data_IF_118214275281
#
_entry.id   IF_118214275281
#
_cell.length_a   1.000
_cell.length_b   1.000
_cell.length_c   1.000
_cell.angle_alpha   90.00
_cell.angle_beta   90.00
_cell.angle_gamma   90.00
#
_symmetry.space_group_name_H-M   'P 1'
#
loop_
_entity.id
_entity.type
_entity.pdbx_description
1 polymer ?
#
# COMPACT_ATOMS: atom_id res chain seq x y z
N UNK A 1 35.45 30.08 -4.00
CA UNK A 1 35.98 28.67 -2.98
C UNK A 1 35.12 28.49 -1.72
N UNK A 2 34.18 27.67 -1.53
CA UNK A 2 33.77 27.43 -0.22
C UNK A 2 33.48 25.94 -0.31
N UNK A 3 34.15 25.72 0.65
CA UNK A 3 34.23 23.71 0.79
C UNK A 3 33.34 23.84 2.13
N UNK A 4 32.78 22.89 2.06
CA UNK A 4 31.89 22.28 3.18
C UNK A 4 30.35 21.47 3.16
N UNK A 5 29.61 20.60 2.98
CA UNK A 5 30.23 19.24 3.95
C UNK A 5 29.08 18.28 2.97
N UNK A 6 29.93 17.19 2.25
CA UNK A 6 28.65 16.19 1.80
C UNK A 6 27.83 15.43 3.22
N UNK A 7 27.04 16.08 3.06
CA UNK A 7 26.08 14.98 4.19
C UNK A 7 25.86 13.64 3.27
N UNK A 8 26.46 12.62 3.93
CA UNK A 8 26.05 11.41 4.02
C UNK A 8 24.89 11.32 4.90
N UNK A 9 23.73 11.13 4.25
CA UNK A 9 22.65 10.87 4.93
C UNK A 9 22.56 9.42 5.21
N UNK A 10 23.39 8.90 5.61
CA UNK A 10 22.94 7.66 5.98
C UNK A 10 21.62 7.07 6.78
N UNK A 11 20.55 7.23 6.08
CA UNK A 11 19.25 7.20 6.94
C UNK A 11 19.68 5.30 6.94
N UNK A 12 19.56 5.26 8.42
CA UNK A 12 19.40 3.74 8.43
C UNK A 12 17.63 3.17 8.54
N UNK A 13 18.53 2.36 7.30
CA UNK A 13 16.75 1.65 6.59
C UNK A 13 17.65 0.31 7.05
N UNK A 14 16.92 -0.37 8.16
CA UNK A 14 17.47 -1.43 8.82
C UNK A 14 15.96 -1.41 10.10
N UNK A 15 15.68 -2.55 9.49
CA UNK A 15 14.45 -3.02 10.31
C UNK A 15 12.86 -2.12 10.66
N UNK A 16 11.92 -2.90 9.18
CA UNK A 16 10.56 -3.48 8.73
C UNK A 16 10.68 -4.19 8.11
N UNK A 17 11.53 -5.37 8.45
CA UNK A 17 10.73 -6.48 7.66
C UNK A 17 9.68 -7.19 8.66
N UNK A 18 8.86 -7.31 9.64
CA UNK A 18 7.81 -7.81 10.21
C UNK A 18 6.46 -7.79 9.91
N UNK A 19 6.69 -9.00 8.79
CA UNK A 19 5.32 -9.88 8.69
C UNK A 19 4.95 -10.44 9.61
N UNK A 20 4.06 -9.88 10.83
CA UNK A 20 3.60 -10.53 11.59
C UNK A 20 2.34 -11.65 10.88
N UNK A 21 2.86 -12.70 10.44
CA UNK A 21 1.86 -13.61 9.79
C UNK A 21 1.36 -14.53 10.55
N UNK A 22 0.29 -14.47 11.57
CA UNK A 22 -0.44 -15.49 12.66
C UNK A 22 -1.74 -15.11 12.86
N UNK A 23 -2.44 -15.50 11.70
CA UNK A 23 -3.66 -15.80 11.92
C UNK A 23 -4.13 -17.25 11.77
N UNK A 24 -4.54 -17.65 13.34
CA UNK A 24 -4.53 -19.01 13.58
C UNK A 24 -6.61 -19.15 13.22
N UNK A 25 -6.56 -20.03 12.21
CA UNK A 25 -7.74 -20.59 12.32
C UNK A 25 -8.00 -21.73 11.50
N UNK A 26 -8.21 -23.04 12.84
CA UNK A 26 -8.69 -24.29 12.05
C UNK A 26 -7.61 -25.25 12.21
N UNK A 27 -7.27 -26.90 12.70
CA UNK A 27 -6.33 -27.13 12.27
C UNK A 27 -6.22 -27.91 10.35
N UNK A 28 -6.09 -27.60 9.78
CA UNK A 28 -5.96 -27.57 8.35
C UNK A 28 -4.48 -28.63 8.34
N UNK A 29 -4.54 -29.22 7.19
CA UNK A 29 -4.04 -30.70 7.14
C UNK A 29 -3.05 -29.75 6.21
N UNK A 30 -1.55 -30.41 6.48
CA UNK A 30 -0.12 -29.62 6.36
C UNK A 30 -0.23 -29.48 4.69
N UNK A 31 -0.69 -30.06 3.95
CA UNK A 31 -1.17 -30.03 3.16
C UNK A 31 -1.93 -29.60 2.05
N UNK A 32 -3.01 -28.81 2.26
CA UNK A 32 -4.01 -28.17 2.84
C UNK A 32 -3.53 -26.59 2.47
N UNK A 33 -2.74 -26.84 3.94
CA UNK A 33 -1.67 -25.27 4.25
C UNK A 33 -0.69 -25.10 2.76
N UNK A 34 -0.17 -25.87 2.29
CA UNK A 34 0.86 -26.10 1.35
C UNK A 34 0.14 -25.25 -0.21
N UNK A 35 -0.95 -25.72 -0.60
CA UNK A 35 -1.92 -25.32 -1.62
C UNK A 35 -2.40 -24.19 -1.72
N UNK A 36 -3.12 -23.62 -0.52
CA UNK A 36 -3.77 -22.83 -0.08
C UNK A 36 -3.46 -21.79 0.78
N UNK A 37 -2.72 -20.33 0.45
CA UNK A 37 -2.44 -19.28 1.24
C UNK A 37 -3.65 -18.32 1.52
N UNK A 38 -3.69 -18.13 2.81
CA UNK A 38 -5.04 -16.85 3.02
C UNK A 38 -4.07 -15.91 3.94
N UNK A 39 -4.15 -14.46 3.69
CA UNK A 39 -3.37 -13.62 4.40
C UNK A 39 -3.93 -12.41 4.61
N UNK A 40 -3.41 -11.42 5.07
CA UNK A 40 -3.67 -9.88 5.49
C UNK A 40 -2.47 -9.31 5.93
N UNK A 41 -1.95 -8.36 5.35
CA UNK A 41 -0.64 -7.83 5.32
C UNK A 41 -1.49 -6.50 5.68
N UNK A 42 -0.27 -5.61 6.72
CA UNK A 42 -0.35 -4.28 6.89
C UNK A 42 1.22 -3.67 6.10
N UNK A 43 0.95 -2.44 5.14
CA UNK A 43 1.95 -1.98 5.08
C UNK A 43 1.78 0.03 4.58
N UNK A 44 3.44 0.07 4.17
CA UNK A 44 3.32 1.43 4.32
C UNK A 44 4.06 1.83 2.68
N UNK A 45 3.30 3.00 1.92
CA UNK A 45 3.68 3.39 0.45
C UNK A 45 4.57 4.43 1.00
N UNK A 46 5.89 5.17 -0.22
CA UNK A 46 6.41 5.91 -0.11
C UNK A 46 6.18 5.81 -1.98
N UNK A 47 5.59 7.69 -2.17
CA UNK A 47 5.39 7.49 -3.49
C UNK A 47 6.68 8.38 -3.53
N UNK A 48 7.40 7.41 -5.38
CA UNK A 48 8.39 8.28 -5.94
C UNK A 48 7.99 9.44 -6.63
N UNK A 49 8.50 10.19 -7.52
CA UNK A 49 8.16 11.56 -8.17
C UNK A 49 6.76 12.32 -8.15
N UNK A 50 6.58 12.55 -6.81
CA UNK A 50 5.41 13.16 -6.47
C UNK A 50 5.07 14.51 -7.25
N UNK A 51 4.15 14.73 -8.61
CA UNK A 51 4.17 15.79 -8.76
C UNK A 51 4.39 17.03 -8.09
N UNK A 52 4.54 18.32 -8.93
CA UNK A 52 5.54 19.18 -8.43
C UNK A 52 4.82 20.13 -7.43
N UNK A 53 5.27 20.53 -6.37
CA UNK A 53 4.83 21.04 -5.02
C UNK A 53 3.44 20.29 -3.73
N UNK A 54 3.61 19.05 -4.54
CA UNK A 54 2.84 17.96 -3.55
C UNK A 54 3.68 17.54 -3.07
N UNK A 55 3.72 17.05 -1.53
CA UNK A 55 4.43 16.78 -0.74
C UNK A 55 3.47 15.76 0.17
N UNK A 56 3.32 14.27 -0.29
CA UNK A 56 3.51 13.35 0.72
C UNK A 56 3.30 13.07 2.01
N UNK A 57 3.21 12.40 2.99
CA UNK A 57 3.48 11.79 4.73
C UNK A 57 4.83 10.91 4.25
N UNK A 58 5.53 10.61 5.43
CA UNK A 58 6.27 9.94 5.07
C UNK A 58 6.25 8.11 5.39
N UNK A 59 4.86 8.15 5.94
CA UNK A 59 3.63 7.12 6.22
C UNK A 59 2.74 7.01 6.01
N UNK A 60 2.57 6.30 4.80
CA UNK A 60 0.87 6.46 4.30
C UNK A 60 1.00 4.93 4.59
N UNK A 61 -0.51 4.49 5.03
CA UNK A 61 -0.71 2.75 5.48
C UNK A 61 -1.73 2.17 5.14
N UNK A 62 -1.13 1.46 4.58
CA UNK A 62 -2.13 0.55 4.04
C UNK A 62 -2.67 -0.77 4.49
N UNK A 63 -3.66 -1.83 4.07
CA UNK A 63 -4.48 -2.76 4.30
C UNK A 63 -4.36 -3.82 3.65
N UNK A 64 -3.78 -5.10 3.21
CA UNK A 64 -4.37 -5.99 2.31
C UNK A 64 -4.78 -7.09 2.46
N UNK A 65 -6.12 -7.97 1.52
CA UNK A 65 -6.15 -8.87 2.54
C UNK A 65 -6.45 -10.11 0.89
N UNK A 66 -5.76 -11.44 1.27
CA UNK A 66 -5.82 -12.12 0.08
C UNK A 66 -5.54 -14.03 0.08
N UNK A 67 -5.99 -14.29 -1.45
CA UNK A 67 -5.96 -15.75 -1.12
C UNK A 67 -5.00 -16.12 -2.92
N UNK A 68 -4.16 -16.81 -1.96
CA UNK A 68 -3.20 -18.06 -3.20
C UNK A 68 -3.72 -19.08 -3.30
N UNK A 69 -3.75 -19.63 -4.52
CA UNK A 69 -2.97 -21.18 -4.59
C UNK A 69 -1.64 -21.12 -5.13
N UNK A 70 -1.30 -22.04 -4.29
CA UNK A 70 -0.17 -22.24 -4.46
C UNK A 70 0.36 -23.67 -5.51
N UNK A 71 1.44 -23.51 -6.34
CA UNK A 71 1.88 -24.47 -7.08
C UNK A 71 3.20 -24.97 -6.98
N UNK A 72 3.46 -25.93 -6.37
CA UNK A 72 5.46 -26.92 -6.07
C UNK A 72 5.74 -26.78 -7.18
N UNK A 73 6.88 -25.99 -7.60
CA UNK A 73 8.06 -26.27 -8.64
C UNK A 73 8.66 -27.38 -8.68
N UNK A 74 8.81 -27.93 -7.60
CA UNK A 74 10.00 -28.99 -7.22
C UNK A 74 8.78 -30.37 -6.32
N UNK A 75 9.92 -31.37 -6.26
CA UNK A 75 9.06 -32.56 -5.72
C UNK A 75 9.66 -32.31 -4.08
N UNK A 76 10.52 -31.70 -3.72
CA UNK A 76 10.81 -31.22 -2.23
C UNK A 76 9.81 -30.42 -1.97
N UNK A 77 9.01 -29.55 -2.51
CA UNK A 77 8.26 -28.48 -2.44
C UNK A 77 8.69 -27.37 -1.52
N UNK A 78 10.13 -26.97 -1.54
CA UNK A 78 10.55 -26.19 -1.17
C UNK A 78 10.74 -24.76 -2.24
N UNK A 79 10.52 -24.85 -3.10
CA UNK A 79 10.08 -24.15 -4.06
C UNK A 79 8.76 -23.85 -4.72
N UNK A 80 7.76 -22.79 -4.81
CA UNK A 80 6.82 -22.64 -5.23
C UNK A 80 6.41 -21.23 -6.43
N UNK A 81 4.89 -21.20 -6.18
CA UNK A 81 4.62 -20.46 -7.38
C UNK A 81 2.87 -20.08 -6.80
N UNK A 82 2.96 -18.84 -6.47
CA UNK A 82 1.60 -18.39 -5.40
C UNK A 82 0.71 -17.52 -6.59
N UNK A 83 -0.36 -17.61 -6.77
CA UNK A 83 -1.09 -17.17 -7.94
C UNK A 83 -2.50 -16.76 -6.76
N UNK A 84 -3.42 -15.38 -7.12
CA UNK A 84 -4.58 -15.75 -6.79
C UNK A 84 -5.37 -14.06 -6.67
N UNK A 85 -6.74 -13.86 -6.05
CA UNK A 85 -7.75 -12.87 -5.53
C UNK A 85 -6.72 -12.33 -4.36
N UNK A 86 -7.28 -10.70 -3.84
CA UNK A 86 -6.98 -10.08 -3.22
C UNK A 86 -7.79 -8.31 -3.02
N UNK A 87 -7.85 -8.21 -2.37
CA UNK A 87 -8.41 -6.73 -1.85
C UNK A 87 -7.49 -5.72 -1.58
N UNK A 88 -7.10 -4.68 -1.90
CA UNK A 88 -5.83 -4.00 -0.99
C UNK A 88 -6.69 -2.32 -1.01
N UNK A 89 -6.16 -1.75 0.38
CA UNK A 89 -6.57 -0.63 0.61
C UNK A 89 -5.43 0.30 1.11
N UNK A 90 -5.11 1.46 0.68
CA UNK A 90 -3.97 2.47 0.71
C UNK A 90 -4.51 3.36 1.42
N UNK A 91 -4.07 4.34 1.98
CA UNK A 91 -4.68 5.69 2.17
C UNK A 91 -3.22 7.04 1.88
N UNK A 92 -3.37 7.58 1.20
CA UNK A 92 -2.40 8.55 0.41
C UNK A 92 -2.57 9.80 1.32
N UNK A 93 -1.77 10.47 2.37
CA UNK A 93 -1.64 11.94 2.73
C UNK A 93 -1.25 12.70 2.24
N UNK A 94 -1.36 13.88 2.10
CA UNK A 94 -0.95 14.93 1.08
C UNK A 94 -1.35 16.62 1.72
N UNK A 95 -0.69 17.43 1.32
CA UNK A 95 -0.53 18.74 1.20
C UNK A 95 -1.64 18.99 0.15
N UNK A 96 -2.01 17.84 -1.10
CA UNK A 96 -2.96 18.20 -2.46
C UNK A 96 -4.55 18.00 -1.82
N UNK A 97 -5.08 18.63 -2.52
CA UNK A 97 -6.41 18.05 -2.84
C UNK A 97 -6.36 17.48 -4.42
N UNK A 98 -7.58 16.63 -4.56
CA UNK A 98 -7.78 16.30 -6.08
C UNK A 98 -9.44 17.26 -6.33
N UNK A 99 -8.92 18.23 -7.56
CA UNK A 99 -10.02 19.15 -8.30
C UNK A 99 -11.15 17.76 -8.61
N UNK A 100 -11.02 17.39 -9.33
CA UNK A 100 -12.10 16.53 -10.04
C UNK A 100 -11.46 14.42 -9.97
N UNK A 101 -11.87 14.12 -9.03
CA UNK A 101 -11.73 12.83 -8.78
C UNK A 101 -12.64 11.81 -10.01
N UNK A 102 -13.73 12.62 -10.84
CA UNK A 102 -14.56 11.88 -11.77
C UNK A 102 -13.29 12.34 -13.00
N UNK A 103 -12.24 13.46 -13.39
CA UNK A 103 -12.27 13.97 -15.11
C UNK A 103 -11.19 13.06 -15.22
N UNK A 104 -10.89 12.95 -16.58
CA UNK A 104 -10.05 12.11 -17.28
C UNK A 104 -8.57 12.50 -16.87
N UNK A 105 -8.13 13.55 -16.13
CA UNK A 105 -6.76 13.77 -15.44
C UNK A 105 -7.42 14.32 -13.98
N UNK A 106 -6.11 13.20 -13.13
CA UNK A 106 -6.00 13.78 -11.83
C UNK A 106 -5.19 14.71 -11.50
N UNK A 107 -5.91 16.26 -11.24
CA UNK A 107 -4.96 17.27 -10.63
C UNK A 107 -4.90 17.26 -9.37
N UNK A 108 -3.53 17.13 -9.38
CA UNK A 108 -3.45 17.24 -7.61
C UNK A 108 -3.46 18.84 -7.43
N UNK A 109 -4.04 19.67 -6.65
CA UNK A 109 -3.90 21.09 -6.32
C UNK A 109 -3.01 21.28 -5.00
N UNK A 110 -2.07 21.89 -4.53
CA UNK A 110 -1.74 22.36 -2.93
C UNK A 110 -2.82 23.36 -2.38
N UNK A 111 -2.71 22.43 -1.08
CA UNK A 111 -3.77 23.01 -0.10
C UNK A 111 -2.88 24.78 0.63
N UNK A 112 -3.29 25.86 0.21
CA UNK A 112 -2.43 27.16 0.68
C UNK A 112 -2.95 27.67 2.08
N UNK A 113 -4.54 27.00 2.16
CA UNK A 113 -5.31 27.35 3.73
C UNK A 113 -4.95 26.42 4.62
N UNK A 114 -5.24 26.83 6.19
CA UNK A 114 -4.72 26.05 6.97
C UNK A 114 -5.72 24.88 7.01
N UNK A 115 -5.25 23.36 7.14
CA UNK A 115 -6.03 22.22 6.90
C UNK A 115 -5.58 21.05 8.30
N UNK A 116 -5.93 20.64 8.44
CA UNK A 116 -5.71 19.55 9.49
C UNK A 116 -5.48 18.30 8.68
N UNK A 117 -6.03 17.67 7.90
CA UNK A 117 -6.00 15.83 7.08
C UNK A 117 -6.55 16.58 5.61
N UNK A 118 -5.28 16.21 4.68
CA UNK A 118 -6.04 16.01 3.55
C UNK A 118 -5.36 14.40 2.67
N UNK A 119 -6.90 13.72 3.02
CA UNK A 119 -6.09 12.18 2.39
C UNK A 119 -6.76 11.60 1.01
N UNK A 120 -6.55 11.04 -0.05
CA UNK A 120 -7.22 9.69 -0.36
C UNK A 120 -6.70 8.48 -0.39
N UNK A 121 -8.10 8.18 0.04
CA UNK A 121 -8.00 6.21 -0.25
C UNK A 121 -8.47 5.46 -1.22
N UNK A 122 -7.53 4.78 -1.41
CA UNK A 122 -8.08 3.93 -2.98
C UNK A 122 -8.46 2.24 -2.59
N UNK A 123 -9.18 1.60 -2.66
CA UNK A 123 -9.37 0.08 -3.25
C UNK A 123 -9.12 -0.38 -4.36
N UNK A 124 -8.61 -0.96 -3.90
CA UNK A 124 -7.91 -2.29 -5.71
C UNK A 124 -8.57 -3.65 -5.45
N UNK A 125 -9.41 -4.21 -6.22
CA UNK A 125 -9.20 -5.58 -6.38
C UNK A 125 -7.77 -5.85 -7.35
N UNK A 126 -6.92 -7.02 -6.82
CA UNK A 126 -5.42 -7.26 -6.78
C UNK A 126 -5.16 -8.61 -7.29
N UNK A 127 -4.81 -8.63 -7.60
CA UNK A 127 -3.72 -10.36 -8.22
C UNK A 127 -2.12 -10.49 -7.61
N UNK A 128 -2.17 -10.91 -6.73
CA UNK A 128 -0.78 -11.00 -6.10
C UNK A 128 -0.14 -12.83 -6.82
N UNK A 129 1.16 -12.06 -7.18
CA UNK A 129 1.64 -13.55 -7.92
C UNK A 129 3.34 -13.45 -6.92
N UNK A 130 3.60 -14.20 -6.49
CA UNK A 130 4.99 -14.61 -5.88
C UNK A 130 5.52 -15.75 -5.76
N UNK A 131 7.02 -15.81 -5.91
CA UNK A 131 7.60 -17.15 -5.75
C UNK A 131 8.33 -17.30 -4.31
N UNK A 132 7.88 -18.34 -3.66
CA UNK A 132 7.96 -18.79 -2.68
C UNK A 132 9.21 -19.35 -2.40
N UNK A 133 10.21 -19.56 -1.32
CA UNK A 133 11.70 -20.06 -1.13
C UNK A 133 11.17 -20.69 0.09
N UNK A 134 11.21 -22.05 0.39
CA UNK A 134 11.15 -22.33 1.83
C UNK A 134 12.35 -23.21 2.61
N UNK A 135 13.31 -22.68 3.20
CA UNK A 135 14.22 -23.20 3.65
C UNK A 135 14.38 -24.69 4.31
N UNK A 136 15.23 -25.13 5.04
CA UNK A 136 14.97 -26.44 5.65
C UNK A 136 15.23 -25.63 7.52
N UNK A 137 15.19 -24.45 7.82
CA UNK A 137 14.73 -23.94 8.84
C UNK A 137 13.55 -23.21 8.93
N UNK A 138 13.09 -23.64 8.56
CA UNK A 138 11.36 -23.18 7.88
C UNK A 138 11.25 -21.79 7.80
N UNK A 139 12.17 -20.58 7.31
CA UNK A 139 12.18 -19.63 7.24
C UNK A 139 12.28 -19.78 5.61
N UNK A 140 11.34 -18.65 5.45
CA UNK A 140 10.25 -18.48 4.09
C UNK A 140 10.81 -17.23 3.45
N UNK A 141 11.07 -17.11 2.20
CA UNK A 141 11.64 -15.84 1.66
C UNK A 141 9.99 -15.83 0.35
N UNK A 142 9.90 -14.59 -0.04
CA UNK A 142 8.72 -14.57 -1.37
C UNK A 142 8.97 -13.15 -1.73
N UNK A 143 9.13 -13.34 -3.42
CA UNK A 143 9.67 -12.61 -4.05
C UNK A 143 8.49 -12.53 -5.09
N UNK A 144 7.47 -11.11 -5.54
CA UNK A 144 6.50 -11.12 -6.24
C UNK A 144 5.98 -10.10 -6.62
N UNK A 145 5.29 -9.60 -7.44
CA UNK A 145 4.14 -8.40 -8.27
C UNK A 145 3.11 -8.55 -7.84
N UNK A 146 2.21 -7.29 -7.84
CA UNK A 146 0.88 -7.22 -7.59
C UNK A 146 0.12 -6.43 -8.70
N UNK A 147 -0.62 -7.11 -9.58
CA UNK A 147 -1.62 -5.87 -10.40
C UNK A 147 -3.02 -6.30 -9.63
N UNK A 148 -3.41 -4.53 -10.27
CA UNK A 148 -4.34 -4.27 -9.35
C UNK A 148 -5.32 -3.34 -10.13
N UNK A 149 -6.25 -3.36 -10.15
CA UNK A 149 -7.75 -2.68 -10.52
C UNK A 149 -8.34 -1.64 -9.98
N UNK A 150 -8.13 -0.58 -9.77
CA UNK A 150 -9.13 0.83 -9.01
C UNK A 150 -10.62 0.18 -8.89
N UNK A 151 -11.65 -0.21 -7.59
CA UNK A 151 -12.54 -0.67 -7.18
C UNK A 151 -13.10 0.85 -6.73
N UNK A 152 -12.81 1.84 -5.71
CA UNK A 152 -13.74 2.64 -5.07
C UNK A 152 -11.73 3.81 -4.60
N UNK A 153 -12.40 5.09 -4.57
CA UNK A 153 -11.81 5.88 -4.28
C UNK A 153 -12.26 7.00 -3.94
N UNK A 154 -12.17 7.29 -2.37
CA UNK A 154 -12.48 8.68 -1.46
C UNK A 154 -11.22 9.43 -1.23
N UNK A 155 -11.83 10.94 -1.60
CA UNK A 155 -11.10 11.85 -0.90
C UNK A 155 -12.01 12.43 0.63
N UNK A 156 -10.68 13.09 1.25
CA UNK A 156 -11.27 13.35 3.05
C UNK A 156 -10.30 14.58 2.77
N UNK A 157 -11.18 16.06 3.47
CA UNK A 157 -10.82 17.07 3.21
C UNK A 157 -10.93 17.04 4.87
N UNK A 158 -10.20 17.68 5.76
CA UNK A 158 -10.73 18.41 7.02
C UNK A 158 -9.61 19.94 7.26
N UNK A 159 -10.36 21.08 6.97
CA UNK A 159 -9.99 22.20 6.97
C UNK A 159 -10.74 23.57 6.27
N UNK A 160 -10.01 24.59 6.60
CA UNK A 160 -10.71 25.51 5.82
C UNK A 160 -11.13 25.41 4.76
N UNK A 161 -12.79 25.66 3.98
CA UNK A 161 -12.73 26.34 2.99
C UNK A 161 -12.13 27.40 1.86
N UNK A 162 -11.66 27.37 0.99
CA UNK A 162 -10.92 28.61 0.79
C UNK A 162 -11.83 29.81 0.08
N UNK A 163 -13.49 29.46 0.13
CA UNK A 163 -14.12 30.71 -0.08
C UNK A 163 -14.59 31.55 1.21
N UNK A 164 -14.84 30.74 2.48
CA UNK A 164 -15.53 31.51 3.69
C UNK A 164 -14.66 31.10 4.94
N UNK A 165 -13.22 30.29 4.80
CA UNK A 165 -12.91 30.29 5.88
C UNK A 165 -13.36 29.24 7.06
N UNK A 166 -14.65 29.06 6.87
CA UNK A 166 -15.24 28.12 7.97
C UNK A 166 -14.88 26.44 7.76
N UNK A 167 -14.18 26.03 8.84
CA UNK A 167 -14.23 24.70 9.04
C UNK A 167 -14.95 23.47 8.76
N UNK A 168 -14.40 23.10 7.61
CA UNK A 168 -15.33 22.39 6.79
C UNK A 168 -14.87 20.31 6.45
N UNK A 169 -15.79 20.00 6.86
CA UNK A 169 -15.05 18.13 6.47
C UNK A 169 -16.39 17.82 4.97
N UNK A 170 -15.23 17.75 3.73
CA UNK A 170 -15.55 17.27 2.39
C UNK A 170 -15.22 16.13 2.68
N UNK A 171 -15.81 14.77 2.06
CA UNK A 171 -15.71 13.65 1.58
C UNK A 171 -16.67 12.83 0.66
N UNK A 172 -15.76 12.95 -0.43
CA UNK A 172 -16.40 12.66 -1.72
C UNK A 172 -15.62 11.35 -2.10
N UNK A 173 -16.75 10.34 -2.93
CA UNK A 173 -16.31 9.07 -3.32
C UNK A 173 -16.76 9.30 -4.54
N UNK A 174 -15.96 8.26 -5.66
CA UNK A 174 -15.78 7.84 -6.94
C UNK A 174 -15.60 6.18 -6.63
N UNK A 175 -16.70 5.85 -7.38
CA UNK A 175 -16.50 3.79 -7.72
C UNK A 175 -16.31 3.90 -8.94
N UNK A 176 -15.55 3.21 -9.52
CA UNK A 176 -15.46 3.13 -11.09
C UNK A 176 -16.10 1.83 -11.38
#
# INVERSE_FOLDING_TARGET
MFIMKQRIIIISFLLTLFSVQEMSAQIISESAKRKVTVGADIYTDIWLNQPDKMVTRTVNQGANVFMQYNFLLNKSGSVGFGVGPGIMSHNLYSNSTIQDIKGDSILFSPISVDYRRSKVNVVYFYIPMDIKFRFKNDIKLSIGFNFGFTMDSKQKYYGNRPSDNKRVMLKEKKIE
#
